data_IF_113037654819
#
_entry.id   IF_113037654819
#
_cell.length_a   1.000
_cell.length_b   1.000
_cell.length_c   1.000
_cell.angle_alpha   90.00
_cell.angle_beta   90.00
_cell.angle_gamma   90.00
#
_symmetry.space_group_name_H-M   'P 1'
#
loop_
_entity.id
_entity.type
_entity.pdbx_description
1 polymer ?
#
# COMPACT_ATOMS: atom_id res chain seq x y z
N UNK A 1 -11.79 16.66 -14.35
CA UNK A 1 -12.34 16.98 -12.95
C UNK A 1 -11.74 15.97 -11.91
N UNK A 2 -10.69 16.09 -11.30
CA UNK A 2 -10.49 14.84 -9.89
C UNK A 2 -11.07 15.70 -8.88
N UNK A 3 -11.69 14.70 -7.95
CA UNK A 3 -12.67 15.44 -6.92
C UNK A 3 -12.01 14.56 -6.03
N UNK A 4 -11.30 15.31 -4.59
CA UNK A 4 -10.74 15.09 -3.55
C UNK A 4 -11.27 13.87 -2.14
N UNK A 5 -9.70 13.68 -1.65
CA UNK A 5 -9.70 13.59 -0.35
C UNK A 5 -10.65 12.37 0.29
N UNK A 6 -9.42 11.76 0.91
CA UNK A 6 -9.90 11.33 2.13
C UNK A 6 -8.33 11.27 2.93
N UNK A 7 -8.01 12.16 3.70
CA UNK A 7 -6.99 12.24 4.21
C UNK A 7 -6.89 11.86 5.94
N UNK A 8 -6.67 11.15 6.42
CA UNK A 8 -7.13 10.11 7.75
C UNK A 8 -5.69 10.55 8.05
N UNK A 9 -5.41 11.33 9.30
CA UNK A 9 -4.39 11.13 10.53
C UNK A 9 -3.21 10.85 11.06
N UNK A 10 -1.98 11.66 10.70
CA UNK A 10 -1.11 11.65 11.36
C UNK A 10 -0.48 10.07 12.09
N UNK A 11 0.89 10.19 11.88
CA UNK A 11 2.26 9.70 12.65
C UNK A 11 3.30 10.56 12.25
N UNK A 12 3.41 11.12 12.72
CA UNK A 12 4.33 12.21 12.56
C UNK A 12 5.88 10.94 12.95
N UNK A 13 6.53 10.30 12.36
CA UNK A 13 7.86 9.34 12.56
C UNK A 13 8.66 9.46 11.21
N UNK A 14 9.19 10.42 10.20
CA UNK A 14 10.36 9.95 9.44
C UNK A 14 10.22 8.41 8.41
N UNK A 15 8.86 8.52 7.85
CA UNK A 15 8.98 7.25 6.78
C UNK A 15 8.39 8.44 5.71
N UNK A 16 9.61 8.96 5.58
CA UNK A 16 9.71 10.51 4.32
C UNK A 16 9.43 9.89 2.86
N UNK A 17 9.37 8.39 2.85
CA UNK A 17 9.70 7.94 1.68
C UNK A 17 8.63 6.36 1.30
N UNK A 18 7.39 6.45 2.01
CA UNK A 18 6.44 5.78 1.83
C UNK A 18 5.52 5.95 1.33
N UNK A 19 4.68 5.97 0.55
CA UNK A 19 3.74 6.48 -0.38
C UNK A 19 2.29 5.39 -0.22
N UNK A 20 1.69 6.06 0.43
CA UNK A 20 0.07 5.07 0.29
C UNK A 20 -1.08 5.15 -1.11
N UNK A 21 -0.92 4.47 -1.73
CA UNK A 21 -2.32 4.23 -2.58
C UNK A 21 -3.24 3.53 -2.71
N UNK A 22 -4.37 4.32 -2.48
CA UNK A 22 -5.97 3.33 -2.52
C UNK A 22 -6.13 3.04 -4.13
N UNK A 23 -6.09 1.53 -4.42
CA UNK A 23 -7.13 1.46 -5.86
C UNK A 23 -8.37 0.92 -5.43
N UNK A 24 -9.39 1.67 -6.32
CA UNK A 24 -10.45 0.93 -6.34
C UNK A 24 -10.25 0.32 -7.41
N UNK A 25 -10.76 -1.22 -6.97
CA UNK A 25 -10.95 -2.03 -8.18
C UNK A 25 -11.85 -2.07 -9.22
N UNK A 26 -13.01 -1.53 -8.47
CA UNK A 26 -14.55 -1.51 -9.57
C UNK A 26 -13.89 -0.43 -11.12
N UNK A 27 -13.27 0.59 -10.33
CA UNK A 27 -13.15 1.87 -11.58
C UNK A 27 -11.55 1.26 -12.21
N UNK A 28 -10.82 0.53 -11.95
CA UNK A 28 -8.72 0.39 -12.46
C UNK A 28 -9.16 -1.28 -12.40
N UNK A 29 -9.63 -1.78 -12.73
CA UNK A 29 -9.87 -3.12 -13.07
C UNK A 29 -8.27 -4.16 -13.35
N UNK A 30 -8.05 -3.14 -14.84
CA UNK A 30 -6.27 -3.70 -14.89
C UNK A 30 -5.64 -3.34 -13.95
N UNK A 31 -5.36 -2.89 -13.37
CA UNK A 31 -4.62 -2.94 -12.18
C UNK A 31 -4.59 -4.34 -10.72
N UNK A 32 -6.02 -4.02 -10.79
CA UNK A 32 -6.67 -5.48 -9.85
C UNK A 32 -6.20 -6.60 -10.54
N UNK A 33 -6.69 -6.84 -11.59
CA UNK A 33 -5.81 -7.97 -12.68
C UNK A 33 -4.23 -8.03 -12.46
N UNK A 34 -3.61 -7.07 -13.03
CA UNK A 34 -2.19 -7.28 -12.95
C UNK A 34 -1.44 -7.69 -11.93
N UNK A 35 -2.28 -7.16 -10.44
CA UNK A 35 -1.93 -7.79 -8.99
C UNK A 35 -2.54 -9.09 -8.96
N UNK A 36 -3.41 -9.63 -9.52
CA UNK A 36 -4.28 -10.55 -8.86
C UNK A 36 -5.14 -10.57 -7.84
N UNK A 37 -5.79 -9.75 -8.10
CA UNK A 37 -6.70 -9.42 -6.56
C UNK A 37 -7.71 -9.69 -6.45
N UNK A 38 -7.42 -11.49 -5.28
CA UNK A 38 -8.67 -12.18 -5.24
C UNK A 38 -9.49 -12.07 -4.36
N UNK A 39 -8.87 -11.16 -3.46
CA UNK A 39 -9.78 -11.11 -2.27
C UNK A 39 -9.81 -9.18 -1.87
N UNK A 40 -10.78 -8.89 -1.44
CA UNK A 40 -10.45 -7.99 -0.86
C UNK A 40 -10.99 -7.57 0.82
N UNK A 41 -10.27 -6.48 1.57
CA UNK A 41 -9.21 -5.73 0.77
C UNK A 41 -7.74 -6.36 0.51
N UNK A 42 -6.82 -6.01 -0.01
CA UNK A 42 -5.64 -6.64 -0.21
C UNK A 42 -4.68 -5.31 -0.38
N UNK A 43 -3.58 -5.59 0.58
CA UNK A 43 -2.76 -4.30 0.77
C UNK A 43 -1.00 -5.00 -0.19
N UNK A 44 -0.39 -4.48 -1.35
CA UNK A 44 0.46 -4.48 -1.76
C UNK A 44 1.91 -3.33 -1.57
N UNK A 45 2.97 -4.20 -1.02
CA UNK A 45 3.59 -3.32 -0.89
C UNK A 45 4.94 -3.51 -2.05
N UNK A 46 4.89 -2.25 -2.41
CA UNK A 46 6.20 -1.91 -3.32
C UNK A 46 7.27 -1.40 -3.23
N UNK A 47 8.62 -1.93 -4.01
CA UNK A 47 9.49 -1.36 -3.41
C UNK A 47 10.41 -1.49 -4.57
N UNK A 48 10.32 0.16 -5.31
CA UNK A 48 11.53 -0.17 -6.56
C UNK A 48 10.52 -0.15 -7.71
N UNK A 49 9.44 -0.60 -7.48
CA UNK A 49 8.23 -1.01 -8.26
C UNK A 49 8.01 -2.46 -8.77
N UNK A 50 8.69 -2.97 -7.21
CA UNK A 50 8.94 -4.85 -7.79
C UNK A 50 8.08 -4.98 -6.66
N UNK A 51 6.77 -5.77 -6.43
CA UNK A 51 6.23 -6.26 -5.20
C UNK A 51 7.26 -6.97 -4.23
N UNK A 52 7.07 -6.90 -2.99
CA UNK A 52 8.15 -7.39 -1.73
C UNK A 52 6.83 -8.14 -1.01
N UNK A 53 6.07 -7.74 -1.01
CA UNK A 53 5.39 -8.23 0.39
C UNK A 53 3.32 -7.66 0.13
N UNK A 54 2.90 -8.93 0.30
CA UNK A 54 1.11 -8.64 0.29
C UNK A 54 0.34 -9.66 1.20
N UNK A 55 -0.33 -8.60 1.53
CA UNK A 55 -1.22 -8.43 2.80
C UNK A 55 -2.25 -8.63 2.32
N UNK A 56 -3.44 -9.92 2.91
CA UNK A 56 -4.94 -10.30 1.93
C UNK A 56 -5.40 -10.42 3.14
N UNK A 57 -6.35 -9.20 3.13
CA UNK A 57 -7.67 -9.20 4.57
C UNK A 57 -6.88 -8.06 5.08
N UNK A 58 -7.23 -7.79 6.48
CA UNK A 58 -7.30 -6.13 7.31
C UNK A 58 -6.30 -6.77 8.40
N UNK A 59 -5.14 -6.85 8.40
CA UNK A 59 -4.19 -7.42 9.78
C UNK A 59 -3.79 -6.26 9.82
N UNK A 60 -3.81 -5.78 10.83
CA UNK A 60 -3.20 -4.00 11.28
C UNK A 60 -1.84 -4.73 11.97
N UNK A 61 -1.67 -5.83 12.34
CA UNK A 61 -0.36 -6.45 12.93
C UNK A 61 0.85 -6.62 12.21
N UNK A 62 0.54 -7.17 10.93
CA UNK A 62 1.28 -7.45 9.88
C UNK A 62 1.08 -6.42 9.21
N UNK A 63 0.63 -5.55 8.83
CA UNK A 63 0.67 -4.04 8.08
C UNK A 63 1.95 -3.47 8.45
N UNK A 64 1.74 -3.50 10.03
CA UNK A 64 2.70 -2.70 11.15
C UNK A 64 4.28 -3.29 10.95
N UNK A 65 3.98 -4.58 10.58
CA UNK A 65 5.52 -5.27 10.75
C UNK A 65 6.23 -5.25 9.23
N UNK A 66 5.15 -4.99 8.68
CA UNK A 66 6.14 -5.20 7.32
C UNK A 66 6.61 -3.33 6.88
N UNK A 67 5.93 -2.84 7.11
CA UNK A 67 6.03 -1.08 7.54
C UNK A 67 7.51 -1.01 8.18
N UNK A 68 7.22 -1.53 9.32
CA UNK A 68 8.88 -1.56 9.53
C UNK A 68 10.00 -2.04 8.98
N UNK A 69 9.96 -3.15 8.60
CA UNK A 69 10.55 -4.23 7.51
C UNK A 69 10.96 -3.21 6.14
N UNK A 70 10.22 -2.72 6.01
CA UNK A 70 10.20 -2.47 4.46
C UNK A 70 10.40 -0.55 4.30
N UNK A 71 10.13 -0.05 4.88
CA UNK A 71 10.32 1.40 5.26
C UNK A 71 11.07 2.13 5.19
N UNK A 72 12.36 0.94 5.70
CA UNK A 72 13.58 1.11 6.31
C UNK A 72 15.20 1.12 5.11
N UNK A 73 14.22 0.66 4.15
CA UNK A 73 15.54 -0.17 3.03
C UNK A 73 15.44 0.89 1.93
N UNK A 74 15.43 2.29 1.97
CA UNK A 74 16.07 3.05 1.55
C UNK A 74 17.62 3.28 1.12
N UNK A 75 18.27 2.29 0.82
CA UNK A 75 19.73 2.18 0.73
C UNK A 75 19.93 3.40 0.16
N UNK A 76 21.19 4.16 0.47
CA UNK A 76 21.46 5.80 -0.68
C UNK A 76 21.89 5.24 -1.90
#
# INVERSE_FOLDING_TARGET
MIENIKKGTESNKLMLHVIFLKVDVDELKDAAELYSVEAMPTLVFLVGGVEVHRIVGANKDELKNALDKHAVQASP
#
